data_IF_899819840272
#
_entry.id   IF_899819840272
#
_cell.length_a   1.000
_cell.length_b   1.000
_cell.length_c   1.000
_cell.angle_alpha   90.00
_cell.angle_beta   90.00
_cell.angle_gamma   90.00
#
_symmetry.space_group_name_H-M   'P 1'
#
loop_
_entity.id
_entity.type
_entity.pdbx_description
1 polymer ?
#
# COMPACT_ATOMS: atom_id res chain seq x y z
N UNK A 1 -5.28 -4.67 -17.01
CA UNK A 1 -4.10 -3.89 -15.57
C UNK A 1 -2.54 -3.98 -16.25
N UNK A 2 -1.25 -3.51 -15.33
CA UNK A 2 0.25 -3.71 -15.59
C UNK A 2 0.54 -3.69 -14.29
N UNK A 3 1.24 -5.11 -14.41
CA UNK A 3 2.14 -4.92 -12.79
C UNK A 3 3.55 -4.38 -13.02
N UNK A 4 3.47 -3.37 -11.82
CA UNK A 4 4.82 -2.12 -12.11
C UNK A 4 5.23 -2.57 -10.93
N UNK A 5 7.08 -2.11 -10.52
CA UNK A 5 7.79 -2.06 -9.40
C UNK A 5 7.04 -0.74 -8.23
N UNK A 6 7.07 -1.72 -6.80
CA UNK A 6 6.55 -0.68 -6.11
C UNK A 6 6.82 0.47 -6.14
N UNK A 7 8.32 1.00 -6.62
CA UNK A 7 8.45 2.17 -6.30
C UNK A 7 7.76 3.34 -7.87
N UNK A 8 7.74 2.72 -8.74
CA UNK A 8 7.32 3.33 -9.92
C UNK A 8 5.51 3.66 -9.52
N UNK A 9 5.42 2.23 -9.23
CA UNK A 9 3.72 2.82 -8.80
C UNK A 9 3.83 4.00 -7.87
N UNK A 10 4.23 4.08 -6.59
CA UNK A 10 4.77 5.35 -6.05
C UNK A 10 4.58 6.55 -6.26
N UNK A 11 5.58 6.62 -7.17
CA UNK A 11 6.02 8.02 -8.14
C UNK A 11 4.99 8.20 -8.73
N UNK A 12 3.57 7.25 -9.65
CA UNK A 12 2.90 7.73 -10.27
C UNK A 12 1.79 8.61 -8.90
N UNK A 13 1.62 7.73 -8.04
CA UNK A 13 1.01 8.54 -6.62
C UNK A 13 0.94 9.41 -6.15
N UNK A 14 2.73 9.80 -6.18
CA UNK A 14 3.08 11.17 -5.72
C UNK A 14 2.70 12.35 -6.97
N UNK A 15 2.70 11.86 -8.34
CA UNK A 15 2.71 12.74 -9.39
C UNK A 15 1.10 13.17 -9.74
N UNK A 16 0.35 12.32 -9.28
CA UNK A 16 -0.89 12.81 -9.07
C UNK A 16 -1.66 14.00 -8.32
N UNK A 17 -0.81 14.50 -7.35
CA UNK A 17 -1.18 15.40 -6.32
C UNK A 17 -1.52 16.55 -6.83
N UNK A 18 -1.26 17.09 -8.12
CA UNK A 18 -1.12 18.56 -8.48
C UNK A 18 -2.81 18.78 -9.36
N UNK A 19 -3.47 17.92 -9.55
CA UNK A 19 -3.85 18.12 -10.65
C UNK A 19 -5.70 17.59 -9.91
N UNK A 20 -5.70 16.20 -9.66
CA UNK A 20 -6.78 15.40 -9.27
C UNK A 20 -6.13 14.22 -8.23
N UNK A 21 -6.08 14.23 -6.62
CA UNK A 21 -5.58 13.34 -6.18
C UNK A 21 -5.87 12.05 -6.02
N UNK A 22 -5.27 11.43 -6.74
CA UNK A 22 -5.64 10.12 -7.04
C UNK A 22 -5.14 9.66 -5.98
N UNK A 23 -6.29 8.34 -5.62
CA UNK A 23 -6.04 7.22 -4.04
C UNK A 23 -5.43 6.04 -4.64
N UNK A 24 -4.69 5.27 -3.75
CA UNK A 24 -4.76 3.85 -3.81
C UNK A 24 -5.39 2.93 -3.46
N UNK A 25 -5.94 1.84 -3.41
CA UNK A 25 -6.52 0.62 -3.43
C UNK A 25 -5.73 -0.58 -2.58
N UNK A 26 -5.76 -0.99 -1.35
CA UNK A 26 -4.89 -1.99 -0.70
C UNK A 26 -5.81 -3.05 -1.32
N UNK A 27 -5.28 -4.29 -1.53
CA UNK A 27 -5.94 -5.46 -1.44
C UNK A 27 -5.33 -6.64 -0.80
N UNK A 28 -5.47 -7.31 0.41
CA UNK A 28 -5.62 -8.87 1.20
C UNK A 28 -6.55 -9.41 0.26
N UNK A 29 -5.69 -10.87 0.21
CA UNK A 29 -6.76 -11.72 -1.14
C UNK A 29 -6.23 -12.99 -0.56
N UNK A 30 -7.83 -13.15 0.41
CA UNK A 30 -8.16 -14.29 1.46
C UNK A 30 -8.48 -15.30 0.07
N UNK A 31 -8.61 -16.47 0.94
CA UNK A 31 -9.72 -17.87 0.17
C UNK A 31 -11.40 -17.34 -0.57
N UNK A 32 -12.10 -17.55 0.66
CA UNK A 32 -13.17 -16.72 0.63
C UNK A 32 -13.33 -15.12 0.33
N UNK A 33 -12.30 -14.71 1.06
CA UNK A 33 -12.94 -12.86 0.95
C UNK A 33 -11.53 -12.09 0.49
N UNK A 34 -12.20 -10.84 -0.21
CA UNK A 34 -10.54 -9.71 -0.28
C UNK A 34 -11.08 -8.62 -0.10
N UNK A 35 -9.77 -8.39 0.98
CA UNK A 35 -10.44 -7.08 2.35
C UNK A 35 -10.15 -5.63 1.12
N UNK A 36 -10.53 -4.81 1.05
CA UNK A 36 -10.31 -3.55 0.72
C UNK A 36 -10.10 -2.83 1.65
N UNK A 37 -9.23 -1.98 1.46
CA UNK A 37 -8.35 -0.55 2.22
C UNK A 37 -8.30 1.10 1.10
N UNK A 38 -8.51 1.87 1.34
CA UNK A 38 -7.85 3.27 0.56
C UNK A 38 -7.38 4.05 1.20
N UNK A 39 -6.58 4.62 0.61
CA UNK A 39 -5.92 6.05 0.96
C UNK A 39 -6.48 7.00 1.07
N UNK A 40 -6.33 8.23 1.53
CA UNK A 40 -6.26 9.63 1.99
C UNK A 40 -5.78 10.12 0.77
N UNK A 41 -6.33 11.31 0.60
CA UNK A 41 -6.14 11.93 -1.22
C UNK A 41 -5.19 12.74 -0.62
N UNK A 42 -4.88 12.66 0.77
CA UNK A 42 -3.59 13.65 1.32
C UNK A 42 -2.36 12.52 1.08
N UNK A 43 -2.44 11.29 0.66
CA UNK A 43 -1.84 10.05 0.98
C UNK A 43 -0.62 9.37 1.65
N UNK A 44 -1.26 9.74 3.10
CA UNK A 44 -0.12 9.45 4.35
C UNK A 44 -1.07 8.15 4.72
N UNK A 45 -2.23 8.11 5.07
CA UNK A 45 -3.27 7.55 5.97
C UNK A 45 -3.84 7.04 4.93
N UNK A 46 -3.99 4.58 5.57
CA UNK A 46 -5.02 4.02 4.56
C UNK A 46 -5.74 3.95 5.79
N UNK A 47 -7.36 3.35 5.02
CA UNK A 47 -8.51 3.35 6.01
C UNK A 47 -9.16 2.08 5.11
N UNK A 48 -9.68 1.01 6.47
CA UNK A 48 -11.04 0.19 5.80
C UNK A 48 -12.13 0.49 4.89
N UNK A 49 -11.77 0.31 4.03
CA UNK A 49 -13.33 0.42 2.51
C UNK A 49 -14.12 -0.65 2.49
N UNK A 50 -14.19 -1.72 2.22
CA UNK A 50 -15.13 -2.87 2.23
C UNK A 50 -14.14 -4.35 2.31
N UNK A 51 -15.20 -5.27 2.18
CA UNK A 51 -14.96 -6.73 1.85
C UNK A 51 -15.46 -7.29 0.54
N UNK A 52 -15.03 -7.52 0.06
CA UNK A 52 -15.57 -8.64 -1.57
C UNK A 52 -15.51 -10.37 -1.12
N UNK A 53 -16.81 -10.79 -1.58
CA UNK A 53 -16.70 -12.00 -1.49
C UNK A 53 -16.21 -12.79 -2.13
N UNK A 54 -15.37 -13.98 -2.03
CA UNK A 54 -14.67 -14.49 -3.50
C UNK A 54 -15.32 -16.07 -3.78
N UNK A 55 -15.57 -15.97 -5.03
CA UNK A 55 -16.22 -17.30 -5.51
C UNK A 55 -14.93 -17.57 -7.24
N UNK A 56 -14.98 -18.98 -6.98
CA UNK A 56 -14.55 -18.87 -8.54
C UNK A 56 -15.14 -18.48 -9.96
N UNK A 57 -17.10 -18.58 -9.78
CA UNK A 57 -17.54 -17.80 -10.86
C UNK A 57 -17.84 -16.59 -10.64
N UNK A 58 -17.12 -15.40 -9.75
CA UNK A 58 -18.04 -14.33 -9.53
C UNK A 58 -16.76 -13.21 -10.01
N UNK A 59 -15.78 -13.37 -10.18
CA UNK A 59 -14.78 -12.72 -11.11
C UNK A 59 -15.11 -11.15 -11.64
N UNK A 60 -16.03 -11.61 -12.91
CA UNK A 60 -16.42 -10.62 -13.25
C UNK A 60 -17.28 -9.43 -12.48
N UNK A 61 -17.93 -9.84 -11.31
CA UNK A 61 -18.50 -9.12 -10.89
C UNK A 61 -17.48 -8.32 -10.02
N UNK A 62 -16.55 -9.13 -9.75
CA UNK A 62 -15.69 -8.38 -8.72
C UNK A 62 -15.04 -7.63 -9.20
N UNK A 63 -14.59 -7.80 -10.45
CA UNK A 63 -13.72 -6.64 -11.82
C UNK A 63 -15.03 -5.33 -12.32
N UNK A 64 -16.01 -5.72 -12.44
CA UNK A 64 -17.12 -4.62 -12.18
C UNK A 64 -17.44 -3.53 -10.59
N UNK A 65 -17.02 -4.29 -9.81
CA UNK A 65 -17.67 -4.00 -8.27
C UNK A 65 -15.98 -2.83 -7.73
N UNK A 66 -14.90 -3.37 -8.49
CA UNK A 66 -13.61 -2.66 -8.17
C UNK A 66 -13.63 -1.43 -9.48
N UNK A 67 -14.27 -1.88 -10.79
CA UNK A 67 -14.15 -0.77 -11.85
C UNK A 67 -14.74 0.30 -11.18
N UNK A 68 -15.67 -0.06 -10.66
CA UNK A 68 -16.63 1.20 -10.29
C UNK A 68 -16.21 2.05 -8.68
N UNK A 69 -15.48 1.23 -7.94
CA UNK A 69 -14.65 1.73 -6.99
C UNK A 69 -13.24 2.92 -7.49
N UNK A 70 -13.04 2.20 -8.92
CA UNK A 70 -11.51 3.33 -9.41
C UNK A 70 -12.39 4.54 -9.99
N UNK A 71 -13.54 4.75 -10.20
CA UNK A 71 -14.17 5.29 -10.80
C UNK A 71 -14.32 6.61 -9.75
N UNK A 72 -14.95 6.22 -8.61
CA UNK A 72 -15.54 6.78 -7.61
C UNK A 72 -14.71 7.60 -6.59
N UNK A 73 -13.51 6.60 -6.58
CA UNK A 73 -12.56 7.23 -5.47
C UNK A 73 -11.09 7.84 -6.26
N UNK A 74 -11.39 7.51 -7.51
CA UNK A 74 -10.27 8.30 -8.37
C UNK A 74 -8.52 7.47 -8.21
N UNK A 75 -8.91 5.93 -8.12
CA UNK A 75 -8.05 5.13 -7.76
C UNK A 75 -7.02 4.98 -9.24
N UNK A 76 -5.59 5.43 -8.23
CA UNK A 76 -4.75 4.95 -9.55
C UNK A 76 -3.43 4.20 -10.12
N UNK A 77 -3.99 3.22 -8.65
CA UNK A 77 -3.28 1.63 -8.83
C UNK A 77 -3.81 1.14 -7.57
N UNK A 78 -2.92 -0.60 -7.68
CA UNK A 78 -3.48 -0.69 -6.32
C UNK A 78 -2.24 -1.57 -5.92
N UNK A 79 -2.28 -2.02 -4.40
CA UNK A 79 -1.04 -2.85 -3.56
C UNK A 79 -1.76 -3.85 -3.12
N UNK A 80 -1.00 -5.37 -3.75
CA UNK A 80 -1.63 -6.28 -3.11
C UNK A 80 -1.05 -7.03 -2.54
N UNK A 81 -1.08 -7.30 -1.46
CA UNK A 81 -0.81 -8.54 -0.45
C UNK A 81 -0.24 -9.42 -0.91
N UNK A 82 0.91 -9.65 -0.63
CA UNK A 82 1.64 -10.97 -1.42
C UNK A 82 2.83 -11.67 -0.22
N UNK A 83 2.80 -13.21 0.36
CA UNK A 83 2.99 -13.97 0.80
C UNK A 83 4.75 -13.64 0.50
N UNK A 84 5.14 -12.89 0.72
CA UNK A 84 6.43 -13.45 0.42
C UNK A 84 7.41 -14.74 1.03
N UNK A 85 7.32 -15.77 0.82
CA UNK A 85 8.12 -16.66 1.41
C UNK A 85 9.74 -16.34 1.74
N UNK A 86 10.45 -16.50 3.07
CA UNK A 86 11.32 -15.90 3.76
C UNK A 86 12.71 -17.02 2.40
N UNK A 87 12.42 -18.53 2.51
CA UNK A 87 12.59 -19.65 1.75
C UNK A 87 13.07 -19.77 -0.16
N UNK A 88 12.34 -18.25 -0.39
CA UNK A 88 12.43 -18.35 -2.02
C UNK A 88 11.30 -19.15 -2.66
N UNK A 89 10.51 -19.90 -2.09
CA UNK A 89 9.45 -21.41 -2.16
C UNK A 89 7.84 -20.42 -2.27
N UNK A 90 7.31 -20.05 -3.75
CA UNK A 90 6.20 -19.58 -3.77
C UNK A 90 4.99 -20.26 -2.91
N UNK A 91 4.53 -20.16 -1.66
CA UNK A 91 3.47 -20.45 -0.99
C UNK A 91 2.09 -20.78 -1.63
N UNK A 92 1.19 -21.70 -1.00
CA UNK A 92 0.15 -21.71 -1.81
C UNK A 92 -0.80 -20.51 -2.16
N UNK A 93 -0.58 -19.84 -0.92
CA UNK A 93 -0.90 -18.73 -0.41
C UNK A 93 -0.91 -17.38 -1.93
N UNK A 94 0.39 -17.30 -1.89
CA UNK A 94 0.93 -16.73 -2.98
C UNK A 94 0.60 -17.13 -4.57
N UNK A 95 0.82 -18.45 -4.87
CA UNK A 95 0.27 -19.09 -6.03
C UNK A 95 -1.26 -18.70 -6.19
N UNK A 96 -2.13 -18.38 -5.14
CA UNK A 96 -3.80 -18.00 -4.94
C UNK A 96 -3.44 -16.49 -4.88
N UNK A 97 -3.12 -15.30 -5.28
CA UNK A 97 -3.12 -13.92 -5.29
C UNK A 97 -2.45 -14.21 -6.47
N UNK A 98 -1.90 -14.46 -7.38
CA UNK A 98 -1.34 -14.36 -8.72
C UNK A 98 -2.62 -14.78 -9.39
N UNK A 99 -3.07 -16.04 -9.32
CA UNK A 99 -3.94 -16.49 -9.99
C UNK A 99 -4.99 -15.68 -9.98
N UNK A 100 -5.80 -14.99 -9.08
CA UNK A 100 -6.84 -14.10 -8.98
C UNK A 100 -6.72 -12.82 -9.17
N UNK A 101 -5.37 -12.19 -9.33
CA UNK A 101 -4.58 -10.77 -10.22
C UNK A 101 -4.90 -11.40 -11.79
N UNK A 102 -4.31 -12.71 -12.20
CA UNK A 102 -4.43 -12.88 -13.62
C UNK A 102 -5.67 -13.06 -14.20
N UNK A 103 -6.74 -13.55 -13.10
CA UNK A 103 -8.24 -13.70 -13.67
C UNK A 103 -9.16 -12.48 -13.77
N UNK A 104 -8.82 -11.07 -12.79
CA UNK A 104 -8.92 -9.82 -12.68
C UNK A 104 -8.40 -9.34 -14.32
N UNK A 105 -7.02 -9.41 -14.29
CA UNK A 105 -6.64 -8.67 -15.49
C UNK A 105 -7.56 -9.35 -16.71
N UNK A 106 -7.90 -10.81 -16.93
CA UNK A 106 -8.25 -11.25 -17.80
C UNK A 106 -9.50 -10.15 -18.54
N UNK A 107 -10.21 -9.82 -17.04
CA UNK A 107 -11.75 -9.39 -17.61
C UNK A 107 -11.64 -8.10 -18.25
N UNK A 108 -10.48 -7.48 -18.23
CA UNK A 108 -10.11 -6.52 -19.80
C UNK A 108 -10.93 -5.18 -18.80
N UNK A 109 -11.68 -5.18 -17.78
CA UNK A 109 -12.53 -3.69 -17.36
C UNK A 109 -11.60 -3.26 -16.41
N UNK A 110 -9.96 -3.72 -16.23
CA UNK A 110 -9.13 -2.85 -15.10
C UNK A 110 -8.33 -2.52 -15.86
N UNK A 111 -8.69 -2.37 -17.64
CA UNK A 111 -7.34 -1.54 -18.09
C UNK A 111 -6.67 -0.15 -18.01
N UNK A 112 -6.10 -0.09 -18.30
CA UNK A 112 -5.25 1.32 -17.83
C UNK A 112 -4.77 1.24 -16.32
N UNK A 113 -5.25 0.30 -15.24
CA UNK A 113 -4.47 0.62 -13.75
C UNK A 113 -3.28 -0.28 -13.95
N UNK A 114 -2.60 0.11 -13.15
CA UNK A 114 -1.20 0.15 -12.39
C UNK A 114 -1.55 -1.11 -11.08
N UNK A 115 -1.04 -2.14 -10.78
CA UNK A 115 -1.25 -2.67 -9.76
C UNK A 115 0.56 -3.20 -9.33
N UNK A 116 0.93 -3.37 -8.03
CA UNK A 116 2.45 -4.09 -7.26
C UNK A 116 2.20 -5.09 -6.34
N UNK A 117 2.84 -6.18 -6.26
CA UNK A 117 2.65 -6.88 -5.04
C UNK A 117 3.62 -5.80 -3.94
N UNK A 118 3.05 -5.94 -2.44
CA UNK A 118 3.48 -5.88 -1.57
C UNK A 118 3.95 -6.35 0.15
N UNK A 119 4.70 -6.76 0.73
CA UNK A 119 4.55 -7.73 1.54
C UNK A 119 3.80 -7.52 2.68
N UNK A 120 3.15 -8.74 3.42
CA UNK A 120 2.31 -8.73 4.38
C UNK A 120 2.71 -9.23 5.20
N UNK A 121 3.94 -9.71 5.19
CA UNK A 121 4.35 -10.25 6.77
C UNK A 121 5.08 -9.45 8.13
N UNK A 122 4.74 -7.99 7.74
CA UNK A 122 5.04 -6.90 8.97
C UNK A 122 3.88 -6.65 9.25
N UNK A 123 2.53 -6.67 8.64
CA UNK A 123 1.66 -6.65 9.13
C UNK A 123 0.61 -6.79 9.77
N UNK A 124 0.67 -8.28 9.71
CA UNK A 124 0.16 -9.12 10.75
C UNK A 124 1.02 -9.56 12.52
N UNK A 125 2.03 -9.27 12.54
CA UNK A 125 2.82 -8.89 13.74
C UNK A 125 2.79 -7.56 14.20
N UNK A 126 2.41 -5.90 13.72
CA UNK A 126 2.06 -5.07 14.54
C UNK A 126 0.65 -5.03 14.69
N UNK A 127 -0.46 -5.03 14.31
CA UNK A 127 -1.59 -5.69 14.48
C UNK A 127 -1.75 -6.81 15.62
N UNK A 128 -1.29 -8.06 15.78
CA UNK A 128 -1.23 -8.40 17.08
C UNK A 128 -0.89 -8.13 17.97
N UNK A 129 0.56 -7.34 18.06
CA UNK A 129 1.19 -6.79 19.01
C UNK A 129 -0.15 -5.37 19.71
N UNK A 130 -1.07 -4.58 18.82
CA UNK A 130 -1.53 -3.90 19.70
C UNK A 130 -3.04 -4.32 19.77
N UNK A 131 -3.24 -5.58 19.67
CA UNK A 131 -4.16 -6.73 20.17
C UNK A 131 -4.20 -7.61 21.31
N UNK A 132 -3.32 -7.90 21.36
CA UNK A 132 -2.35 -8.28 22.83
C UNK A 132 -2.65 -7.72 23.80
N UNK A 133 -2.19 -6.77 24.25
CA UNK A 133 -2.82 -5.85 25.51
C UNK A 133 -4.51 -5.79 25.48
N UNK A 134 -5.30 -6.18 25.05
CA UNK A 134 -6.88 -5.91 25.13
C UNK A 134 -7.44 -7.53 25.42
N UNK A 135 -6.38 -8.16 25.44
CA UNK A 135 -6.88 -9.90 26.00
C UNK A 135 -8.04 -10.50 25.39
N UNK A 136 -8.67 -10.55 24.42
CA UNK A 136 -9.75 -10.83 23.28
C UNK A 136 -9.69 -12.04 22.67
N UNK A 137 -11.05 -12.53 22.83
CA UNK A 137 -10.90 -13.81 22.47
C UNK A 137 -10.09 -14.16 21.03
N UNK A 138 -9.64 -15.09 20.80
CA UNK A 138 -8.91 -15.64 19.94
C UNK A 138 -9.45 -15.39 18.52
N UNK A 139 -11.23 -15.33 18.56
CA UNK A 139 -11.84 -15.15 17.49
C UNK A 139 -11.77 -13.99 17.07
N UNK A 140 -12.46 -13.26 18.18
CA UNK A 140 -12.62 -11.55 17.87
C UNK A 140 -11.22 -11.06 17.45
N UNK A 141 -9.67 -11.34 17.89
CA UNK A 141 -8.79 -10.80 17.66
C UNK A 141 -8.62 -11.21 16.23
N UNK A 142 -8.88 -12.88 15.73
CA UNK A 142 -8.61 -12.72 14.34
C UNK A 142 -9.94 -12.32 13.35
N UNK A 143 -10.91 -12.09 13.66
CA UNK A 143 -11.98 -11.16 13.22
C UNK A 143 -11.49 -9.76 12.91
N UNK A 144 -10.82 -9.15 13.70
CA UNK A 144 -10.16 -7.65 13.74
C UNK A 144 -9.05 -8.07 12.55
N UNK A 145 -7.80 -8.89 13.12
CA UNK A 145 -6.58 -9.16 12.12
C UNK A 145 -7.27 -8.98 10.83
N UNK A 146 -8.08 -9.94 10.21
CA UNK A 146 -8.65 -10.05 9.10
C UNK A 146 -8.88 -8.69 8.75
N UNK A 147 -9.96 -8.04 9.32
CA UNK A 147 -10.38 -6.81 8.85
C UNK A 147 -9.52 -5.38 8.65
N UNK A 148 -8.64 -5.60 9.24
CA UNK A 148 -7.32 -4.74 9.28
C UNK A 148 -6.17 -4.89 8.18
N UNK A 149 -6.21 -6.09 7.40
CA UNK A 149 -5.47 -6.63 7.02
C UNK A 149 -4.63 -5.88 5.84
N UNK A 150 -5.54 -5.34 4.88
CA UNK A 150 -5.65 -4.84 3.72
C UNK A 150 -5.13 -3.38 4.34
N UNK A 151 -5.61 -2.85 5.46
CA UNK A 151 -5.45 -1.66 5.76
C UNK A 151 -3.77 -1.45 6.02
N UNK A 152 -2.71 -2.23 7.06
CA UNK A 152 -2.05 -2.64 7.06
C UNK A 152 -0.84 -2.99 6.08
N UNK A 153 -1.64 -3.18 5.05
CA UNK A 153 -0.81 -3.95 3.82
C UNK A 153 -0.56 -2.66 2.57
N UNK A 154 -1.56 -1.76 2.84
CA UNK A 154 -1.89 -0.42 2.25
C UNK A 154 -0.62 0.50 2.78
N UNK A 155 -0.77 0.69 4.46
CA UNK A 155 -0.24 1.40 5.21
C UNK A 155 1.67 1.35 5.10
N UNK A 156 1.28 0.31 5.47
CA UNK A 156 3.65 -0.69 5.48
C UNK A 156 3.36 0.30 3.68
N UNK A 157 3.02 0.38 2.81
CA UNK A 157 3.07 0.51 1.42
C UNK A 157 3.64 2.40 1.38
N UNK A 158 2.56 2.78 1.88
CA UNK A 158 2.57 4.36 1.72
C UNK A 158 3.91 4.35 2.74
N UNK A 159 3.78 3.92 4.06
CA UNK A 159 4.96 4.56 5.25
C UNK A 159 6.16 4.59 4.30
N UNK A 160 6.65 3.46 4.38
CA UNK A 160 7.76 2.75 3.85
C UNK A 160 8.74 3.64 2.79
N UNK A 161 7.54 4.15 1.41
CA UNK A 161 7.66 5.06 0.56
C UNK A 161 8.17 6.37 1.12
N UNK A 162 7.22 6.91 1.86
CA UNK A 162 7.06 8.18 2.88
C UNK A 162 8.20 8.11 3.16
N UNK A 163 9.05 7.19 4.05
CA UNK A 163 10.28 7.47 5.43
C UNK A 163 11.57 7.49 4.13
N UNK A 164 11.94 6.45 3.08
CA UNK A 164 12.36 6.17 1.82
C UNK A 164 12.32 8.05 1.34
N UNK A 165 11.36 9.03 0.87
CA UNK A 165 11.42 10.05 0.83
C UNK A 165 11.80 10.75 1.61
N UNK A 166 11.06 11.33 2.81
CA UNK A 166 11.55 12.14 4.05
C UNK A 166 13.57 11.58 4.46
N UNK A 167 13.55 10.54 4.39
CA UNK A 167 15.23 10.35 4.46
C UNK A 167 15.99 10.83 3.38
N UNK A 168 15.36 10.49 2.17
CA UNK A 168 16.26 10.96 0.60
C UNK A 168 16.67 12.24 0.58
N UNK A 169 15.44 13.08 1.15
CA UNK A 169 15.43 14.71 0.84
C UNK A 169 15.64 15.45 2.15
N UNK A 170 15.90 14.40 3.68
CA UNK A 170 16.31 15.10 4.86
C UNK A 170 17.81 15.01 5.25
N UNK A 171 18.16 14.02 3.99
CA UNK A 171 19.99 14.13 4.09
C UNK A 171 20.56 15.20 3.45
N UNK A 172 19.47 15.18 2.08
CA UNK A 172 19.76 16.67 1.27
C UNK A 172 19.60 18.36 2.07
N UNK A 173 18.82 18.36 2.91
CA UNK A 173 18.28 19.44 3.49
C UNK A 173 19.09 19.46 4.93
N UNK A 174 19.81 18.55 5.20
CA UNK A 174 20.74 18.41 6.52
C UNK A 174 22.08 19.16 6.04
N UNK A 175 22.52 18.47 4.96
CA UNK A 175 23.94 19.16 3.98
C UNK A 175 23.55 20.42 4.05
N UNK A 176 22.24 21.05 2.95
CA UNK A 176 22.39 22.31 2.86
C UNK A 176 22.31 23.06 4.07
N UNK A 177 21.58 23.12 5.47
CA UNK A 177 21.50 23.86 6.00
C UNK A 177 22.71 23.54 7.20
N UNK A 178 23.19 22.68 6.91
CA UNK A 178 24.92 22.43 7.48
C UNK A 178 25.72 23.81 6.14
N UNK A 179 25.64 23.43 5.45
CA UNK A 179 26.57 24.20 4.17
C UNK A 179 25.77 25.88 4.19
N UNK A 180 25.00 26.25 4.60
CA UNK A 180 24.63 27.31 5.28
C UNK A 180 24.77 28.28 6.55
N UNK A 181 24.76 26.89 7.69
CA UNK A 181 25.73 27.23 9.16
C UNK A 181 26.85 27.18 8.74
N UNK A 182 28.15 26.64 8.18
CA UNK A 182 29.04 26.81 7.78
C UNK A 182 29.63 28.19 7.01
N UNK A 183 28.42 28.39 6.20
CA UNK A 183 28.68 29.86 5.27
C UNK A 183 28.70 31.07 6.30
N UNK A 184 27.43 30.63 7.30
CA UNK A 184 27.37 32.18 8.66
C UNK A 184 28.40 32.46 9.08
N UNK A 185 28.84 31.13 9.54
CA UNK A 185 30.09 31.28 11.07
C UNK A 185 31.57 31.72 9.85
N UNK A 186 31.76 31.53 8.64
CA UNK A 186 32.76 32.25 7.75
C UNK A 186 32.62 34.03 7.41
N UNK A 187 31.61 34.58 7.55
CA UNK A 187 31.31 35.81 7.82
C UNK A 187 31.79 36.71 8.74
N UNK A 188 31.70 36.14 9.81
CA UNK A 188 31.49 36.87 11.12
C UNK A 188 32.82 37.09 11.66
N UNK A 189 34.22 36.51 10.38
CA UNK A 189 35.71 36.92 11.35
C UNK A 189 36.20 38.12 11.03
N UNK A 190 36.26 39.72 11.86
CA UNK A 190 36.29 40.84 11.44
C UNK A 190 38.45 40.44 10.99
N UNK A 191 38.76 40.92 10.03
CA UNK A 191 40.02 41.17 9.12
C UNK A 191 40.83 42.22 10.03
N UNK A 192 41.68 42.05 11.43
CA UNK A 192 42.84 42.27 11.86
C UNK A 192 43.97 41.97 10.95
#
# INVERSE_FOLDING_TARGET
>A
MKLVKPIELFQKFLKSGSKEQGRLLGLDVGQKYVGLAVSDTCNKIASPLSVLVRKKTNIDLMARDLQMLVSQLSLIGFVVGYPFSLQGQSSVEAVQVKLFMEELRKTGRLDGLCYTYWNENYTSKCVEALLDPLNLHPVESKTIMDKFAAVGILQDFISHFLGVFVDQYSHSLLGYLDDMNRNLKSEDMPRE
#
